data_IF_706853709752
#
_entry.id   IF_706853709752
#
_cell.length_a   1.000
_cell.length_b   1.000
_cell.length_c   1.000
_cell.angle_alpha   90.00
_cell.angle_beta   90.00
_cell.angle_gamma   90.00
#
_symmetry.space_group_name_H-M   'P 1'
#
loop_
_entity.id
_entity.type
_entity.pdbx_description
1 polymer ?
#
# COMPACT_ATOMS: atom_id res chain seq x y z
N UNK A 1 23.69 -2.54 22.34
CA UNK A 1 23.60 -2.78 20.81
C UNK A 1 21.83 -3.18 20.47
N UNK A 2 21.43 -2.43 20.54
CA UNK A 2 19.85 -2.70 20.80
C UNK A 2 18.94 -2.51 18.92
N UNK A 3 18.62 -3.08 18.34
CA UNK A 3 18.34 -2.70 17.28
C UNK A 3 17.62 -1.84 16.99
N UNK A 4 17.37 -0.84 15.63
CA UNK A 4 17.15 0.20 15.83
C UNK A 4 15.19 -0.25 15.44
N UNK A 5 14.75 0.58 16.10
CA UNK A 5 13.09 0.08 16.31
C UNK A 5 12.57 0.69 14.41
N UNK A 6 12.87 -0.17 13.58
CA UNK A 6 12.30 -0.06 12.19
C UNK A 6 10.86 0.40 12.39
N UNK A 7 10.68 1.57 12.34
CA UNK A 7 9.08 2.31 12.56
C UNK A 7 8.98 2.54 11.21
N UNK A 8 7.99 1.00 10.50
CA UNK A 8 7.62 1.32 9.18
C UNK A 8 6.74 2.41 9.14
N UNK A 9 6.63 3.23 8.60
CA UNK A 9 5.82 4.47 8.46
C UNK A 9 4.37 4.13 8.15
N UNK A 10 3.19 4.29 8.80
CA UNK A 10 1.52 3.93 9.07
C UNK A 10 1.53 3.70 6.82
N UNK A 11 0.94 2.66 6.44
CA UNK A 11 0.88 3.03 5.36
C UNK A 11 -0.37 4.23 4.41
N UNK A 12 -0.08 5.23 3.47
CA UNK A 12 -0.83 5.68 3.13
C UNK A 12 -2.14 5.83 3.22
N UNK A 13 -3.02 6.80 3.49
CA UNK A 13 -4.76 5.95 2.91
C UNK A 13 -4.72 6.07 2.05
N UNK A 14 -4.41 6.55 0.91
CA UNK A 14 -4.14 6.21 -0.58
C UNK A 14 -3.68 4.50 -1.06
N UNK A 15 -2.77 4.06 -0.06
CA UNK A 15 -1.75 2.76 -0.59
C UNK A 15 -2.99 2.06 0.23
N UNK A 16 -3.61 2.15 1.13
CA UNK A 16 -5.17 1.41 1.55
C UNK A 16 -6.13 1.30 0.85
N UNK A 17 -6.48 2.58 0.27
CA UNK A 17 -7.15 1.89 -0.65
C UNK A 17 -7.57 1.28 -1.68
N UNK A 18 -5.51 1.39 -2.27
CA UNK A 18 -5.09 0.67 -3.66
C UNK A 18 -5.16 -0.85 -3.21
N UNK A 19 -4.82 -0.91 -2.21
CA UNK A 19 -4.81 -2.60 -1.48
C UNK A 19 -6.04 -2.84 -1.66
N UNK A 20 -7.15 -2.17 -0.92
CA UNK A 20 -8.51 -2.85 -0.91
C UNK A 20 -9.15 -2.82 -2.46
N UNK A 21 -8.83 -2.30 -3.59
CA UNK A 21 -9.16 -2.32 -4.74
C UNK A 21 -8.69 -3.29 -5.64
N UNK A 22 -7.72 -3.58 -5.22
CA UNK A 22 -6.97 -4.64 -5.63
C UNK A 22 -7.28 -6.22 -4.79
N UNK A 23 -7.95 -6.06 -3.40
CA UNK A 23 -8.48 -7.30 -2.68
C UNK A 23 -10.04 -7.39 -3.73
N UNK A 24 -10.90 -6.59 -4.04
CA UNK A 24 -11.94 -6.50 -5.11
C UNK A 24 -11.54 -6.81 -5.88
N UNK A 25 -10.75 -6.63 -6.86
CA UNK A 25 -10.36 -7.53 -8.13
C UNK A 25 -10.10 -9.01 -8.33
N UNK A 26 -9.67 -9.29 -6.86
CA UNK A 26 -9.09 -10.68 -6.85
C UNK A 26 -10.57 -11.77 -6.50
N UNK A 27 -11.78 -11.27 -5.58
CA UNK A 27 -13.41 -11.51 -5.11
C UNK A 27 -13.81 -11.57 -6.13
N UNK A 28 -13.84 -10.76 -7.01
CA UNK A 28 -14.37 -10.99 -8.61
C UNK A 28 -14.07 -11.66 -9.88
N UNK A 29 -12.64 -11.97 -9.75
CA UNK A 29 -11.73 -13.00 -10.58
C UNK A 29 -11.94 -14.31 -10.26
N UNK A 30 -12.23 -14.41 -8.82
CA UNK A 30 -12.38 -15.86 -8.21
C UNK A 30 -13.58 -16.47 -8.54
N UNK A 31 -14.79 -15.84 -8.73
CA UNK A 31 -15.96 -16.05 -8.93
C UNK A 31 -16.13 -16.05 -10.74
N UNK A 32 -15.38 -15.78 -11.47
CA UNK A 32 -15.70 -15.62 -12.80
C UNK A 32 -15.11 -16.93 -13.55
N UNK A 33 -16.62 -17.15 -14.75
CA UNK A 33 -16.02 -18.50 -15.56
C UNK A 33 -15.43 -17.93 -17.26
N UNK A 34 -15.16 -16.65 -17.34
CA UNK A 34 -14.55 -15.90 -18.09
C UNK A 34 -12.96 -16.10 -18.09
N UNK A 35 -12.67 -16.91 -18.15
CA UNK A 35 -10.55 -16.71 -18.16
C UNK A 35 -9.72 -15.60 -18.53
N UNK A 36 -10.60 -15.05 -19.57
CA UNK A 36 -10.14 -13.90 -20.37
C UNK A 36 -10.14 -12.44 -19.01
N UNK A 37 -11.80 -12.64 -18.84
CA UNK A 37 -11.90 -11.21 -17.71
C UNK A 37 -11.22 -11.57 -16.48
N UNK A 38 -11.02 -13.06 -16.03
CA UNK A 38 -10.51 -13.08 -14.95
C UNK A 38 -8.85 -12.92 -14.39
N UNK A 39 -8.71 -13.12 -15.86
CA UNK A 39 -6.86 -13.03 -16.10
C UNK A 39 -6.65 -10.98 -16.10
N UNK A 40 -7.48 -10.28 -16.70
CA UNK A 40 -7.08 -9.06 -16.53
C UNK A 40 -7.87 -8.43 -14.93
N UNK A 41 -8.50 -8.88 -14.40
CA UNK A 41 -8.57 -8.56 -12.98
C UNK A 41 -7.53 -9.04 -12.44
N UNK A 42 -6.98 -10.05 -12.40
CA UNK A 42 -5.39 -10.69 -11.38
C UNK A 42 -4.32 -9.46 -12.36
N UNK A 43 -4.10 -8.82 -13.33
CA UNK A 43 -3.19 -8.13 -13.64
C UNK A 43 -3.21 -6.96 -13.14
N UNK A 44 -4.75 -6.62 -12.75
CA UNK A 44 -5.10 -4.69 -12.57
C UNK A 44 -4.95 -5.03 -11.22
N UNK A 45 -5.01 -6.28 -10.35
CA UNK A 45 -4.97 -6.77 -9.21
C UNK A 45 -3.76 -6.26 -8.73
N UNK A 46 -2.74 -7.27 -9.13
CA UNK A 46 -1.24 -6.98 -9.14
C UNK A 46 -0.58 -5.59 -9.47
N UNK A 47 -0.91 -4.88 -10.47
CA UNK A 47 -0.92 -3.20 -10.90
C UNK A 47 -1.16 -2.33 -9.49
N UNK A 48 -2.26 -2.71 -9.01
CA UNK A 48 -2.53 -1.37 -7.61
C UNK A 48 -1.72 -2.49 -6.77
N UNK A 49 -1.57 -3.60 -6.19
CA UNK A 49 -0.82 -4.03 -4.93
C UNK A 49 0.61 -2.89 -5.56
N UNK A 50 1.06 -3.47 -6.47
CA UNK A 50 2.84 -2.39 -6.69
C UNK A 50 2.55 -0.88 -6.27
N UNK A 51 1.34 -0.35 -6.62
CA UNK A 51 1.52 1.21 -6.80
C UNK A 51 1.03 1.35 -5.32
N UNK A 52 -0.01 0.54 -4.65
CA UNK A 52 0.50 0.71 -2.98
C UNK A 52 1.88 0.44 -2.40
N UNK A 53 2.28 -0.21 -2.96
CA UNK A 53 3.89 -0.72 -2.32
C UNK A 53 5.02 0.62 -2.41
N UNK A 54 4.66 1.27 -3.70
CA UNK A 54 5.31 2.25 -4.03
C UNK A 54 5.16 3.65 -3.19
N UNK A 55 3.72 3.74 -3.00
CA UNK A 55 3.05 4.42 -1.74
C UNK A 55 3.70 4.75 -0.23
N UNK A 56 3.51 3.15 -0.25
CA UNK A 56 3.93 2.89 1.24
C UNK A 56 5.73 3.30 1.55
N UNK A 57 6.27 2.76 0.53
CA UNK A 57 7.79 3.14 0.53
C UNK A 57 8.40 4.42 0.57
N UNK A 58 7.16 5.64 -0.64
CA UNK A 58 7.85 6.48 -0.58
C UNK A 58 7.06 8.08 0.35
N UNK A 59 7.15 7.49 1.32
CA UNK A 59 6.27 8.15 2.99
C UNK A 59 7.95 9.10 3.15
N UNK A 60 7.50 10.34 3.12
CA UNK A 60 8.69 11.24 3.27
C UNK A 60 9.35 10.51 5.33
N UNK A 61 10.49 11.05 5.47
CA UNK A 61 11.03 10.53 7.10
C UNK A 61 10.24 11.87 7.92
N UNK A 62 9.76 11.24 8.71
CA UNK A 62 9.04 11.73 9.97
C UNK A 62 9.65 13.38 10.10
N UNK A 63 8.69 14.22 10.04
CA UNK A 63 9.39 15.55 10.07
C UNK A 63 9.58 15.81 11.95
N UNK A 64 10.97 15.46 12.04
CA UNK A 64 11.27 15.95 13.62
C UNK A 64 10.69 17.32 13.54
N UNK A 65 9.48 17.73 14.88
CA UNK A 65 9.50 18.99 15.15
C UNK A 65 10.37 19.04 16.16
N UNK A 66 11.26 20.07 15.74
CA UNK A 66 12.24 20.29 16.59
C UNK A 66 11.36 20.90 18.02
N UNK A 67 11.92 20.51 19.31
CA UNK A 67 11.22 20.78 20.54
C UNK A 67 11.18 22.50 20.51
N UNK A 68 9.70 23.02 21.01
CA UNK A 68 10.02 24.39 21.14
C UNK A 68 10.56 24.94 22.89
N UNK A 69 11.80 25.29 22.60
CA UNK A 69 12.56 25.20 23.53
C UNK A 69 12.55 27.03 23.91
N UNK A 70 11.10 27.03 24.35
CA UNK A 70 10.72 28.81 24.82
C UNK A 70 12.31 28.62 26.08
N UNK A 71 12.94 30.03 25.98
CA UNK A 71 13.85 30.39 26.63
C UNK A 71 13.05 31.58 28.49
#
# INVERSE_FOLDING_TARGET
MTPANDTHPAPSPRALRLRREAENCLDIAVRQKDAAFAADLIDEAVRLTRRAQELGAMQPPPRIVAPNVAA
#
